data_IF_454174847992
#
_entry.id   IF_454174847992
#
_cell.length_a   1.000
_cell.length_b   1.000
_cell.length_c   1.000
_cell.angle_alpha   90.00
_cell.angle_beta   90.00
_cell.angle_gamma   90.00
#
_symmetry.space_group_name_H-M   'P 1'
#
loop_
_entity.id
_entity.type
_entity.pdbx_description
1 polymer ?
#
# COMPACT_ATOMS: atom_id res chain seq x y z
N UNK A 1 -6.18 -4.70 -12.83
CA UNK A 1 -6.89 -3.65 -11.81
C UNK A 1 -6.06 -2.61 -11.09
N UNK A 2 -7.13 -1.20 -11.43
CA UNK A 2 -6.58 0.08 -10.90
C UNK A 2 -6.87 0.25 -9.47
N UNK A 3 -6.68 1.45 -8.90
CA UNK A 3 -7.51 2.18 -7.75
C UNK A 3 -8.96 2.30 -8.23
N UNK A 4 -9.63 1.47 -7.69
CA UNK A 4 -10.97 1.84 -7.32
C UNK A 4 -11.88 3.11 -7.45
N UNK A 5 -12.51 3.73 -8.45
CA UNK A 5 -13.47 4.64 -7.80
C UNK A 5 -14.26 4.68 -6.23
N UNK A 6 -14.75 5.49 -5.57
CA UNK A 6 -15.63 5.38 -4.95
C UNK A 6 -17.31 4.55 -5.29
N UNK A 7 -17.33 3.77 -4.37
CA UNK A 7 -18.70 3.14 -4.70
C UNK A 7 -20.06 4.16 -4.60
N UNK A 8 -21.21 4.10 -5.30
CA UNK A 8 -22.52 4.57 -5.33
C UNK A 8 -22.76 4.87 -3.65
N UNK A 9 -22.69 4.07 -2.91
CA UNK A 9 -23.22 4.08 -1.80
C UNK A 9 -22.05 4.99 -0.74
N UNK A 10 -20.37 4.99 -1.60
CA UNK A 10 -19.96 5.69 -0.38
C UNK A 10 -20.19 7.25 -0.51
N UNK A 11 -20.33 7.71 -1.89
CA UNK A 11 -20.90 8.97 -2.52
C UNK A 11 -22.03 9.17 -1.79
N UNK A 12 -23.11 8.35 -1.80
CA UNK A 12 -24.50 8.62 -0.63
C UNK A 12 -24.20 8.99 0.35
N UNK A 13 -23.04 8.24 1.08
CA UNK A 13 -22.87 8.33 3.01
C UNK A 13 -21.90 10.05 2.64
N UNK A 14 -20.64 9.77 1.97
CA UNK A 14 -20.26 10.95 1.72
C UNK A 14 -20.85 12.29 1.79
N UNK A 15 -22.32 12.66 0.59
CA UNK A 15 -23.00 13.43 0.51
C UNK A 15 -23.94 13.92 1.87
N UNK A 16 -24.24 13.14 2.21
CA UNK A 16 -25.13 12.60 3.78
C UNK A 16 -24.59 13.70 4.44
N UNK A 17 -23.36 13.00 5.11
CA UNK A 17 -22.51 13.71 5.95
C UNK A 17 -21.42 15.42 5.77
N UNK A 18 -21.78 15.27 4.46
CA UNK A 18 -21.17 16.43 3.91
C UNK A 18 -19.25 16.55 4.02
N UNK A 19 -19.10 15.61 3.86
CA UNK A 19 -17.16 14.80 2.91
C UNK A 19 -17.33 15.31 1.61
N UNK A 20 -16.71 15.67 1.41
CA UNK A 20 -15.28 15.37 -0.54
C UNK A 20 -14.90 14.41 -0.19
N UNK A 21 -15.33 13.83 -1.27
CA UNK A 21 -14.43 12.40 -1.48
C UNK A 21 -14.27 12.25 -3.00
N UNK A 22 -14.65 13.16 -4.05
CA UNK A 22 -14.75 13.68 -5.28
C UNK A 22 -13.44 13.32 -5.96
N UNK A 23 -12.22 13.50 -5.15
CA UNK A 23 -10.96 13.23 -6.01
C UNK A 23 -10.02 11.66 -4.94
N UNK A 24 -11.32 11.08 -4.17
CA UNK A 24 -10.36 9.80 -3.63
C UNK A 24 -10.84 9.10 -3.98
N UNK A 25 -9.96 7.62 -4.19
CA UNK A 25 -9.99 6.12 -4.30
C UNK A 25 -11.19 5.68 -3.36
N UNK A 26 -11.63 4.52 -3.97
CA UNK A 26 -12.60 3.79 -3.15
C UNK A 26 -11.75 3.56 -1.77
N UNK A 27 -11.02 3.39 -1.60
CA UNK A 27 -10.22 2.93 0.00
C UNK A 27 -9.97 4.03 1.13
N UNK A 28 -9.42 5.37 -0.08
CA UNK A 28 -9.71 6.47 0.23
C UNK A 28 -10.54 7.02 1.29
N UNK A 29 -11.96 7.41 0.35
CA UNK A 29 -12.98 7.41 0.83
C UNK A 29 -13.60 6.79 1.85
N UNK A 30 -13.42 5.15 1.74
CA UNK A 30 -14.18 4.82 2.71
C UNK A 30 -13.39 5.07 3.87
N UNK A 31 -11.89 5.14 4.07
CA UNK A 31 -11.13 5.74 5.35
C UNK A 31 -11.94 7.42 5.94
N UNK A 32 -12.07 8.24 4.75
CA UNK A 32 -12.85 9.64 5.19
C UNK A 32 -13.76 9.38 5.55
N UNK A 33 -14.99 8.59 5.04
CA UNK A 33 -16.30 7.87 5.85
C UNK A 33 -15.90 7.85 7.08
N UNK A 34 -15.04 6.40 7.45
CA UNK A 34 -14.76 5.77 8.69
C UNK A 34 -14.22 6.76 9.76
N UNK A 35 -13.02 7.88 9.52
CA UNK A 35 -12.70 9.35 10.14
C UNK A 35 -13.94 9.71 10.56
N UNK A 36 -14.90 10.13 9.98
CA UNK A 36 -16.70 11.17 10.45
C UNK A 36 -17.25 10.20 11.44
N UNK A 37 -17.62 8.75 10.37
CA UNK A 37 -18.69 7.79 11.60
C UNK A 37 -18.16 7.24 12.60
N UNK A 38 -16.97 7.38 12.59
CA UNK A 38 -15.88 6.03 13.97
C UNK A 38 -16.39 6.78 15.16
N UNK A 39 -15.91 7.73 15.72
CA UNK A 39 -16.35 8.46 17.05
C UNK A 39 -18.01 8.17 17.71
N UNK A 40 -18.68 7.71 16.84
CA UNK A 40 -20.54 7.49 17.11
C UNK A 40 -20.36 5.77 17.06
N UNK A 41 -19.10 5.42 16.38
CA UNK A 41 -19.47 3.54 16.43
C UNK A 41 -18.37 3.24 17.68
N UNK A 42 -17.77 4.25 18.61
CA UNK A 42 -16.26 3.88 19.36
C UNK A 42 -15.45 3.61 18.33
N UNK A 43 -14.83 3.86 17.59
CA UNK A 43 -13.96 2.85 16.59
C UNK A 43 -12.76 4.19 16.95
N UNK A 44 -11.88 3.83 17.87
CA UNK A 44 -10.40 4.41 18.52
C UNK A 44 -9.88 5.09 16.90
N UNK A 45 -9.16 3.89 16.22
CA UNK A 45 -8.78 4.49 15.45
C UNK A 45 -9.44 5.65 14.39
N UNK A 46 -10.32 5.83 14.49
CA UNK A 46 -11.12 7.16 14.12
C UNK A 46 -10.43 8.66 14.49
N UNK A 47 -9.85 8.13 15.60
CA UNK A 47 -9.84 9.49 16.68
C UNK A 47 -8.19 9.66 16.43
N UNK A 48 -7.34 9.36 16.23
CA UNK A 48 -6.03 9.30 15.58
C UNK A 48 -5.73 10.69 14.44
N UNK A 49 -4.60 11.49 14.56
CA UNK A 49 -3.82 11.87 13.41
C UNK A 49 -2.94 11.15 12.82
N UNK A 50 -2.72 11.26 11.68
CA UNK A 50 -1.25 10.68 10.93
C UNK A 50 0.02 10.54 11.85
N UNK A 51 0.04 9.76 11.98
CA UNK A 51 1.68 9.81 13.06
C UNK A 51 2.61 10.27 12.22
N UNK A 52 3.76 10.57 13.21
CA UNK A 52 4.99 10.89 12.54
C UNK A 52 5.76 10.23 11.19
N UNK A 53 5.64 8.58 11.62
CA UNK A 53 6.37 7.71 10.74
C UNK A 53 5.44 7.51 9.26
N UNK A 54 4.17 7.71 9.53
CA UNK A 54 3.39 8.02 8.10
C UNK A 54 3.59 9.09 7.69
N UNK A 55 4.04 10.26 8.45
CA UNK A 55 4.22 11.69 7.89
C UNK A 55 5.33 11.34 6.84
N UNK A 56 6.29 11.14 7.84
CA UNK A 56 7.85 10.61 6.87
C UNK A 56 7.92 10.22 6.10
N UNK A 57 6.97 8.73 6.01
CA UNK A 57 6.89 7.68 5.15
C UNK A 57 6.72 8.37 3.92
N UNK A 58 5.30 8.76 4.37
CA UNK A 58 4.33 9.53 3.03
C UNK A 58 4.87 10.37 1.85
N UNK A 59 5.83 11.46 2.88
CA UNK A 59 6.79 12.55 2.88
C UNK A 59 7.59 11.98 1.72
N UNK A 60 8.27 10.77 1.98
CA UNK A 60 9.45 9.91 1.10
C UNK A 60 8.81 9.24 -0.33
N UNK A 61 7.36 9.45 -0.38
CA UNK A 61 6.74 9.24 -1.89
C UNK A 61 6.01 10.15 -2.10
N UNK A 62 6.61 11.07 -1.78
CA UNK A 62 5.77 12.68 -2.78
C UNK A 62 4.59 13.37 -2.23
N UNK A 63 4.14 12.71 -0.81
CA UNK A 63 2.71 12.80 -0.95
C UNK A 63 2.70 13.72 0.78
N UNK A 64 1.63 14.42 0.83
CA UNK A 64 1.60 14.85 1.86
C UNK A 64 0.14 15.00 2.77
N UNK A 65 0.30 14.16 3.83
CA UNK A 65 -0.83 13.73 4.82
C UNK A 65 -0.71 14.46 6.05
N UNK A 66 -0.10 15.13 6.65
CA UNK A 66 -0.22 16.18 7.50
C UNK A 66 -0.91 16.09 8.21
N UNK A 67 -2.27 16.62 7.37
CA UNK A 67 -3.33 17.32 8.13
C UNK A 67 -4.49 16.01 7.79
N UNK A 68 -3.79 14.70 7.55
CA UNK A 68 -5.05 13.35 7.43
C UNK A 68 -5.01 13.01 8.66
N UNK A 69 -6.03 12.26 9.06
CA UNK A 69 -6.84 10.93 9.90
C UNK A 69 -5.36 10.36 10.08
N UNK A 70 -4.92 9.11 10.49
CA UNK A 70 -4.56 7.95 10.59
C UNK A 70 -5.10 7.03 9.92
N UNK A 71 -6.07 6.93 9.57
CA UNK A 71 -6.33 6.06 8.38
C UNK A 71 -6.62 6.28 7.18
N UNK A 72 -6.77 8.00 6.96
CA UNK A 72 -6.81 8.57 5.74
C UNK A 72 -5.38 8.32 5.08
N UNK A 73 -4.30 8.60 5.90
CA UNK A 73 -3.02 8.79 5.25
C UNK A 73 -2.58 7.52 5.10
N UNK A 74 -2.76 6.40 5.92
CA UNK A 74 -3.09 4.49 5.68
C UNK A 74 -3.44 4.44 4.03
N UNK A 75 -4.29 4.75 3.82
CA UNK A 75 -5.00 4.20 2.62
C UNK A 75 -4.02 5.40 1.31
N UNK A 76 -3.91 6.60 1.83
CA UNK A 76 -3.04 7.07 0.40
C UNK A 76 -1.72 6.74 0.47
N UNK A 77 -0.81 6.15 1.16
CA UNK A 77 -0.15 5.07 1.51
C UNK A 77 -0.56 4.29 0.85
N UNK A 78 -0.55 3.37 0.51
CA UNK A 78 -0.97 2.06 0.15
C UNK A 78 -1.64 2.59 -1.48
N UNK A 79 -2.44 3.16 -1.88
CA UNK A 79 -2.44 3.80 -3.30
C UNK A 79 -1.58 4.24 -4.37
N UNK A 80 -0.55 4.95 -3.53
CA UNK A 80 0.91 5.11 -4.05
C UNK A 80 1.55 4.26 -4.10
N UNK A 81 1.61 3.03 -3.08
CA UNK A 81 2.78 2.05 -2.99
C UNK A 81 2.19 1.14 -4.28
N UNK A 82 0.70 0.91 -4.22
CA UNK A 82 0.08 -0.05 -5.77
C UNK A 82 0.26 0.28 -6.76
N UNK A 83 0.62 1.89 -6.82
CA UNK A 83 0.61 2.87 -8.54
C UNK A 83 1.94 2.52 -8.61
N UNK A 84 3.26 2.90 -7.80
CA UNK A 84 4.91 2.33 -7.50
C UNK A 84 4.96 0.66 -7.75
N UNK A 85 3.75 -0.08 -7.20
CA UNK A 85 4.42 -1.51 -8.00
C UNK A 85 3.87 -2.07 -8.75
N UNK A 86 2.73 -1.42 -9.16
CA UNK A 86 2.38 -1.78 -10.60
C UNK A 86 3.35 -1.45 -12.30
N UNK A 87 3.46 -0.01 -11.78
CA UNK A 87 5.02 0.66 -12.48
C UNK A 87 6.12 -0.66 -12.68
N UNK A 88 6.42 -0.99 -11.23
CA UNK A 88 7.88 -1.40 -11.69
C UNK A 88 7.40 -2.82 -11.86
N UNK A 89 6.07 -3.68 -11.81
CA UNK A 89 6.10 -4.83 -12.50
C UNK A 89 6.03 -4.96 -13.94
N UNK A 90 5.44 -3.88 -14.62
CA UNK A 90 5.37 -3.66 -15.61
C UNK A 90 6.93 -3.14 -16.13
N UNK A 91 7.67 -2.28 -15.65
CA UNK A 91 8.87 -1.93 -16.56
C UNK A 91 9.90 -3.72 -16.16
N UNK A 92 9.79 -4.51 -14.93
CA UNK A 92 10.14 -5.98 -14.83
C UNK A 92 9.71 -6.63 -15.51
N UNK A 93 8.31 -7.20 -16.53
CA UNK A 93 7.66 -7.93 -17.07
C UNK A 93 7.84 -9.40 -16.61
N UNK A 94 8.26 -9.37 -15.23
CA UNK A 94 8.21 -10.61 -14.67
C UNK A 94 6.80 -11.76 -14.87
N UNK A 95 7.42 -12.99 -15.15
CA UNK A 95 6.81 -14.30 -15.09
C UNK A 95 6.94 -15.20 -14.11
N UNK A 96 5.34 -16.00 -13.87
CA UNK A 96 5.72 -17.51 -13.01
C UNK A 96 6.94 -18.36 -13.89
N UNK A 97 7.70 -18.85 -13.07
CA UNK A 97 9.04 -19.64 -13.26
C UNK A 97 10.34 -18.70 -13.53
N UNK A 98 10.20 -17.55 -13.55
CA UNK A 98 11.39 -16.71 -14.09
C UNK A 98 12.06 -16.59 -12.01
N UNK A 99 13.36 -16.73 -11.92
CA UNK A 99 13.87 -16.09 -11.07
C UNK A 99 14.37 -15.12 -10.53
N UNK A 100 13.78 -14.50 -9.26
CA UNK A 100 14.13 -12.96 -8.74
C UNK A 100 15.34 -13.19 -7.78
N UNK A 101 15.94 -11.81 -7.56
CA UNK A 101 16.56 -11.87 -6.41
C UNK A 101 15.95 -10.25 -5.70
N UNK A 102 15.43 -10.93 -4.29
CA UNK A 102 14.62 -9.64 -3.25
C UNK A 102 15.57 -9.47 -2.57
N UNK A 103 15.77 -7.90 -2.34
CA UNK A 103 16.53 -7.12 -1.16
C UNK A 103 15.47 -7.19 -0.01
N UNK A 104 16.20 -7.65 1.05
CA UNK A 104 16.04 -7.80 2.38
C UNK A 104 16.77 -6.54 3.21
N UNK A 105 15.36 -5.54 3.72
CA UNK A 105 16.43 -4.69 4.54
C UNK A 105 15.60 -4.46 6.36
N UNK A 106 15.86 -4.73 7.07
CA UNK A 106 15.63 -4.87 8.15
C UNK A 106 16.31 -4.15 9.36
N UNK A 107 15.61 -3.44 10.49
CA UNK A 107 16.50 -2.43 11.14
C UNK A 107 16.31 -3.65 12.57
N UNK A 108 17.34 -4.01 13.76
CA UNK A 108 17.28 -4.85 14.84
C UNK A 108 18.87 -4.30 15.52
N UNK A 109 17.93 -3.99 16.37
CA UNK A 109 18.38 -2.87 17.69
C UNK A 109 19.75 -2.05 16.97
N UNK A 110 19.22 -1.00 16.59
CA UNK A 110 19.96 0.10 15.57
C UNK A 110 20.74 -0.10 15.03
N UNK A 111 20.94 -1.29 14.22
CA UNK A 111 21.64 -1.64 13.53
C UNK A 111 20.88 -2.29 11.95
N UNK A 112 21.07 -1.23 11.03
CA UNK A 112 20.57 -1.68 9.41
C UNK A 112 21.41 -3.04 8.82
N UNK A 113 20.70 -4.47 9.28
CA UNK A 113 21.35 -5.29 8.10
C UNK A 113 20.61 -5.49 6.63
N UNK A 114 21.28 -5.86 5.75
CA UNK A 114 20.83 -5.93 4.45
C UNK A 114 21.51 -7.49 3.63
N UNK A 115 20.98 -8.08 3.00
CA UNK A 115 21.29 -9.64 2.57
C UNK A 115 20.27 -9.46 1.16
N UNK A 116 20.20 -10.20 0.24
CA UNK A 116 19.80 -10.83 -0.73
C UNK A 116 19.53 -12.33 -1.00
N UNK A 117 18.54 -12.69 -1.27
CA UNK A 117 18.10 -14.19 -1.92
C UNK A 117 17.72 -14.17 -2.50
N UNK A 118 18.05 -14.99 -3.28
CA UNK A 118 16.83 -15.65 -4.53
C UNK A 118 15.54 -16.29 -4.56
N UNK A 119 14.77 -16.05 -5.48
CA UNK A 119 13.15 -17.14 -5.10
C UNK A 119 12.87 -17.19 -6.68
N UNK A 120 12.29 -18.24 -7.37
CA UNK A 120 11.28 -18.40 -8.77
C UNK A 120 10.16 -18.26 -8.34
N UNK A 121 9.90 -17.19 -8.85
CA UNK A 121 8.37 -16.80 -9.17
C UNK A 121 6.93 -18.09 -9.02
N UNK A 122 6.12 -18.01 -8.43
CA UNK A 122 5.03 -18.77 -8.44
C UNK A 122 4.03 -18.14 -9.10
N UNK A 123 3.89 -17.02 -8.70
CA UNK A 123 2.22 -16.19 -9.44
C UNK A 123 2.53 -15.15 -8.96
N UNK A 124 1.98 -14.11 -9.51
CA UNK A 124 1.47 -12.38 -9.72
C UNK A 124 0.44 -12.22 -9.26
N UNK A 125 0.15 -11.30 -8.09
CA UNK A 125 -1.48 -11.34 -7.46
C UNK A 125 -2.03 -10.30 -8.28
N UNK A 126 -3.19 -9.51 -7.98
CA UNK A 126 -4.08 -8.90 -8.59
C UNK A 126 -3.74 -7.35 -7.64
N UNK A 127 -3.29 -7.57 -6.57
CA UNK A 127 -2.64 -6.28 -5.70
C UNK A 127 -1.13 -6.25 -5.96
N UNK A 128 -0.20 -6.51 -6.97
CA UNK A 128 1.22 -6.83 -7.84
C UNK A 128 2.11 -7.73 -6.93
N UNK A 129 1.44 -8.52 -5.64
CA UNK A 129 2.28 -9.17 -4.86
C UNK A 129 2.47 -10.06 -5.34
N UNK A 130 4.63 -10.60 -5.48
CA UNK A 130 4.79 -11.56 -6.07
C UNK A 130 4.97 -12.96 -5.43
N UNK A 131 4.36 -13.99 -5.43
CA UNK A 131 3.99 -15.05 -4.61
C UNK A 131 5.62 -16.22 -5.03
N UNK A 132 6.42 -16.88 -4.17
CA UNK A 132 7.38 -17.66 -4.85
C UNK A 132 6.93 -19.04 -4.08
N UNK A 133 8.00 -20.08 -5.10
CA UNK A 133 7.66 -21.67 -5.02
C UNK A 133 8.54 -21.96 -3.80
N UNK A 134 7.62 -23.02 -3.17
CA UNK A 134 8.67 -23.41 -1.83
C UNK A 134 8.60 -22.54 -0.77
N UNK A 135 7.83 -21.35 -1.15
CA UNK A 135 7.48 -20.23 -0.15
C UNK A 135 6.74 -20.45 1.48
N UNK A 136 6.41 -21.48 1.51
CA UNK A 136 5.10 -21.32 2.44
C UNK A 136 4.63 -20.20 2.63
N UNK A 137 4.36 -18.98 1.46
CA UNK A 137 3.16 -17.67 1.60
C UNK A 137 4.43 -16.49 1.82
N UNK A 138 6.00 -16.99 1.37
CA UNK A 138 6.37 -15.47 1.39
C UNK A 138 6.24 -15.35 0.08
N UNK A 139 6.54 -13.64 -0.08
CA UNK A 139 6.85 -13.03 -1.08
C UNK A 139 7.25 -11.80 -1.20
N UNK A 140 7.06 -10.54 -2.36
CA UNK A 140 7.54 -9.46 -2.32
C UNK A 140 6.97 -8.58 -2.88
N UNK A 141 7.23 -7.90 -2.64
CA UNK A 141 6.79 -6.42 -3.59
C UNK A 141 7.50 -6.52 -4.95
N UNK A 142 6.59 -6.03 -6.01
CA UNK A 142 7.54 -5.41 -7.02
C UNK A 142 8.92 -4.13 -7.18
N UNK A 143 8.81 -3.70 -6.26
CA UNK A 143 9.70 -2.70 -6.06
C UNK A 143 10.88 -2.99 -4.96
N UNK A 144 11.00 -4.40 -4.90
CA UNK A 144 11.62 -5.14 -3.62
C UNK A 144 12.38 -6.21 -4.36
N UNK A 145 12.24 -6.13 -5.82
CA UNK A 145 13.18 -7.49 -6.81
C UNK A 145 13.88 -6.98 -7.86
N UNK A 146 14.76 -7.64 -7.98
CA UNK A 146 15.66 -7.26 -9.14
C UNK A 146 15.51 -8.42 -10.31
N UNK A 147 15.28 -8.95 -11.56
CA UNK A 147 15.48 -9.68 -12.56
C UNK A 147 16.55 -10.31 -12.38
N UNK A 148 16.98 -11.71 -12.46
CA UNK A 148 18.13 -12.38 -12.27
C UNK A 148 18.42 -11.94 -14.00
N UNK A 149 19.17 -11.62 -15.35
CA UNK A 149 19.44 -11.93 -16.23
C UNK A 149 20.35 -12.07 -16.17
N UNK A 150 20.85 -13.56 -17.18
CA UNK A 150 21.51 -14.77 -17.10
C UNK A 150 22.49 -14.11 -18.57
#
# INVERSE_FOLDING_TARGET
MGLEEPTAFQKQIAATLGIDISHDTRGVAAARIHTVVGPAILSKAAAYPASERQIDFARALGLNVSKDSSLVASAKIADELFVRNQAALEKLQLKPGETVRVRHRIELDGMTREWTEEFVISSIQPNCRIMFKGGNGRGAWPTQVEKVTD
#
